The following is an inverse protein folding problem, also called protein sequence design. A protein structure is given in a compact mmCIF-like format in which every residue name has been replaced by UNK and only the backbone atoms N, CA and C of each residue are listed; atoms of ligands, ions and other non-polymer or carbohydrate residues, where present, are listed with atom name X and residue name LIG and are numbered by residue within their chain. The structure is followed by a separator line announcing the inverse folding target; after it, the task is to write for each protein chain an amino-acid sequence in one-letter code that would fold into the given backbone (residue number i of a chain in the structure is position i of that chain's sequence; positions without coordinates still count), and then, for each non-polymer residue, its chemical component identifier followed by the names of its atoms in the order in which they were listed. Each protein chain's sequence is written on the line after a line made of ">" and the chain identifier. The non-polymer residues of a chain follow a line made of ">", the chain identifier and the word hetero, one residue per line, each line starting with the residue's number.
data_IF_716132105591
#
_entry.id   IF_716132105591
#
_cell.length_a   1.000
_cell.length_b   1.000
_cell.length_c   1.000
_cell.angle_alpha   90.00
_cell.angle_beta   90.00
_cell.angle_gamma   90.00
#
_symmetry.space_group_name_H-M   'P 1'
#
loop_
_entity.id
_entity.type
_entity.pdbx_description
1 polymer ?
#
# COMPACT_ATOMS: atom_id res chain seq x y z
N UNK A 1 11.03 -6.40 21.80
CA UNK A 1 9.78 -6.55 21.63
C UNK A 1 9.39 -6.08 20.48
N UNK A 2 10.05 -6.46 19.13
CA UNK A 2 9.70 -5.49 18.01
C UNK A 2 8.51 -6.11 17.28
N UNK A 3 7.10 -5.32 17.72
CA UNK A 3 6.29 -5.90 17.80
C UNK A 3 5.94 -5.68 16.08
N UNK A 4 6.24 -7.02 15.10
CA UNK A 4 5.98 -6.81 13.78
C UNK A 4 4.52 -6.77 13.60
N UNK A 5 4.52 -5.30 13.48
CA UNK A 5 3.23 -4.35 13.09
C UNK A 5 2.97 -4.80 11.29
N UNK A 6 2.40 -5.68 11.57
CA UNK A 6 1.55 -6.37 10.31
C UNK A 6 1.01 -5.22 10.01
N UNK A 7 1.21 -4.71 8.90
CA UNK A 7 0.45 -3.48 8.70
C UNK A 7 -0.31 -3.87 8.55
N UNK A 8 -1.94 -3.37 8.88
CA UNK A 8 -3.16 -3.88 8.86
C UNK A 8 -3.54 -3.46 7.16
N UNK A 9 -4.50 -4.52 6.81
CA UNK A 9 -5.04 -4.31 5.48
C UNK A 9 -5.11 -2.75 5.22
N UNK A 10 -6.04 -2.11 6.32
CA UNK A 10 -6.04 -0.50 6.18
C UNK A 10 -5.21 0.30 6.24
N UNK A 11 -4.37 0.19 6.50
CA UNK A 11 -2.71 0.69 6.22
C UNK A 11 -2.46 1.00 5.25
N UNK A 12 -2.43 -0.41 4.27
CA UNK A 12 -2.43 -0.39 3.15
C UNK A 12 -2.99 0.26 2.52
N UNK A 13 -4.41 0.06 2.27
CA UNK A 13 -5.51 0.98 1.90
C UNK A 13 -5.52 2.43 2.25
N UNK A 14 -5.40 2.78 3.21
CA UNK A 14 -5.06 3.98 3.12
C UNK A 14 -3.77 4.82 2.76
N UNK A 15 -2.99 4.40 2.67
CA UNK A 15 -1.91 4.77 1.70
C UNK A 15 -1.95 4.39 0.22
N UNK A 16 -2.94 4.11 -0.37
CA UNK A 16 -3.21 3.91 -1.82
C UNK A 16 -3.56 4.55 -1.99
N UNK A 17 -4.69 5.23 -0.81
CA UNK A 17 -6.08 6.29 -1.22
C UNK A 17 -5.26 7.69 -1.42
N UNK A 18 -3.90 7.96 -0.58
CA UNK A 18 -3.30 9.23 -0.04
C UNK A 18 -2.61 8.97 -1.89
N UNK A 19 -2.05 7.95 -2.43
CA UNK A 19 -0.93 7.89 -3.70
C UNK A 19 -2.27 8.28 -5.11
N UNK A 20 -3.34 7.33 -4.42
CA UNK A 20 -4.11 7.93 -5.75
C UNK A 20 -4.30 8.81 -6.12
N UNK A 21 -4.97 9.71 -4.70
CA UNK A 21 -5.45 11.57 -4.58
C UNK A 21 -4.26 12.39 -5.03
N UNK A 22 -3.00 11.67 -4.91
CA UNK A 22 -2.26 12.46 -5.35
C UNK A 22 -1.46 12.86 -7.05
N UNK A 23 -1.28 11.04 -7.12
CA UNK A 23 -1.14 11.05 -8.68
C UNK A 23 -1.86 10.43 -9.67
N UNK A 24 -2.80 10.08 -9.37
CA UNK A 24 -3.53 9.93 -9.75
C UNK A 24 -3.60 7.81 -10.01
N UNK A 25 -4.54 7.10 -10.06
CA UNK A 25 -4.59 5.41 -10.44
C UNK A 25 -3.64 5.65 -11.31
N UNK A 26 -3.19 5.87 -12.87
CA UNK A 26 -2.51 5.47 -13.58
C UNK A 26 -1.33 6.10 -12.96
N UNK A 27 -0.83 6.85 -12.44
CA UNK A 27 0.17 7.49 -12.22
C UNK A 27 0.30 6.79 -10.78
N UNK A 28 0.08 6.22 -9.66
CA UNK A 28 0.13 5.46 -8.58
C UNK A 28 1.10 4.22 -8.92
N UNK A 29 2.44 4.24 -7.82
CA UNK A 29 2.97 3.53 -7.39
C UNK A 29 2.55 2.30 -6.71
N UNK A 30 3.14 0.99 -6.22
CA UNK A 30 2.99 0.00 -5.26
C UNK A 30 4.10 0.20 -4.69
N UNK A 31 5.30 0.33 -4.83
CA UNK A 31 6.33 1.05 -4.29
C UNK A 31 6.11 2.02 -2.82
N UNK A 32 5.32 3.07 -3.69
CA UNK A 32 4.90 4.79 -2.62
C UNK A 32 4.04 3.88 -2.04
N UNK A 33 3.14 3.36 -2.65
CA UNK A 33 2.55 2.79 -1.50
C UNK A 33 3.03 2.16 -0.03
N UNK A 34 3.84 0.89 -0.49
CA UNK A 34 4.88 -0.01 0.81
C UNK A 34 5.24 1.11 1.53
N UNK A 35 5.99 2.08 0.82
CA UNK A 35 6.80 2.83 1.56
C UNK A 35 6.14 3.76 2.67
N UNK A 36 4.87 4.01 2.04
CA UNK A 36 3.93 5.23 3.14
C UNK A 36 3.06 4.07 4.02
N UNK A 37 2.68 3.15 3.77
CA UNK A 37 2.31 2.24 4.52
C UNK A 37 3.24 1.19 5.59
N UNK A 38 4.92 1.60 5.48
CA UNK A 38 5.61 1.02 5.93
C UNK A 38 6.08 -0.23 5.75
N UNK A 39 5.43 -0.66 4.95
CA UNK A 39 5.67 -2.64 4.64
C UNK A 39 6.86 -2.71 3.21
N UNK A 40 7.18 -3.70 3.04
CA UNK A 40 7.62 -3.85 1.93
C UNK A 40 7.02 -4.31 0.86
N UNK A 41 7.23 -4.02 -0.28
CA UNK A 41 6.34 -4.11 -1.42
C UNK A 41 5.95 -5.53 -1.67
N UNK A 42 6.86 -6.58 -1.67
CA UNK A 42 5.75 -8.08 -1.55
C UNK A 42 4.81 -8.26 -0.53
N UNK A 43 4.62 -7.29 0.81
CA UNK A 43 3.64 -7.58 1.57
C UNK A 43 2.65 -6.82 1.14
N UNK A 44 2.60 -6.29 0.50
CA UNK A 44 1.28 -5.27 -0.39
C UNK A 44 0.28 -6.70 -1.05
N UNK A 45 1.56 -7.22 -2.03
CA UNK A 45 1.10 -8.07 -3.04
C UNK A 45 0.90 -9.61 -1.97
N UNK A 46 0.83 -9.60 -0.79
CA UNK A 46 0.35 -10.58 0.21
C UNK A 46 -1.24 -10.80 0.08
N UNK A 47 -1.57 -9.07 0.15
CA UNK A 47 -2.98 -8.70 0.50
C UNK A 47 -3.50 -8.60 -0.63
N UNK A 48 -3.15 -6.97 -1.70
CA UNK A 48 -3.27 -6.95 -3.09
C UNK A 48 -3.36 -7.54 -4.37
N UNK A 49 -3.29 -8.46 -5.11
CA UNK A 49 -2.42 -8.98 -6.21
C UNK A 49 -2.56 -7.93 -7.29
N UNK A 50 -3.28 -6.64 -7.64
CA UNK A 50 -3.75 -6.23 -8.48
C UNK A 50 -3.45 -4.66 -7.94
N UNK A 51 -3.36 -3.58 -8.60
CA UNK A 51 -3.07 -2.18 -8.26
C UNK A 51 -5.07 -1.75 -8.28
N UNK A 52 -5.55 -2.26 -8.92
CA UNK A 52 -7.09 -2.13 -9.04
C UNK A 52 -7.69 -2.70 -7.54
N UNK A 53 -7.27 -3.66 -6.91
CA UNK A 53 -7.44 -4.49 -5.32
C UNK A 53 -7.42 -3.03 -4.68
N UNK A 54 -6.83 -2.29 -4.69
CA UNK A 54 -6.30 -1.02 -3.80
C UNK A 54 -7.26 -0.23 -4.14
N UNK A 55 -8.25 0.08 -4.90
CA UNK A 55 -8.87 1.18 -5.03
C UNK A 55 -10.26 1.10 -4.85
#
# INVERSE_FOLDING_TARGET
>A
MAKRRQARPAEILQAAIEEFSTNGFAGAKIEAIAARAGVAKGTVYLYYTTKEDLF
#
